data_IF_629106119230
#
_entry.id   IF_629106119230
#
_cell.length_a   1.000
_cell.length_b   1.000
_cell.length_c   1.000
_cell.angle_alpha   90.00
_cell.angle_beta   90.00
_cell.angle_gamma   90.00
#
_symmetry.space_group_name_H-M   'P 1'
#
loop_
_entity.id
_entity.type
_entity.pdbx_description
1 polymer ?
#
# COMPACT_ATOMS: atom_id res chain seq x y z
N UNK A 1 8.81 -59.81 -17.50
CA UNK A 1 7.85 -59.35 -18.38
C UNK A 1 6.45 -59.86 -17.88
N UNK A 2 5.51 -59.02 -17.76
CA UNK A 2 4.35 -58.86 -17.23
C UNK A 2 3.42 -57.92 -17.58
N UNK A 3 2.79 -58.37 -18.10
CA UNK A 3 1.70 -57.45 -19.39
C UNK A 3 0.59 -56.64 -18.42
N UNK A 4 0.25 -55.73 -18.60
CA UNK A 4 -1.03 -54.72 -18.81
C UNK A 4 -2.42 -55.43 -17.72
N UNK A 5 -2.49 -53.82 -17.56
CA UNK A 5 -3.80 -54.00 -17.43
C UNK A 5 -4.33 -52.17 -17.21
N UNK A 6 -4.67 -51.47 -18.21
CA UNK A 6 -5.22 -50.33 -18.49
C UNK A 6 -6.70 -50.22 -18.48
N UNK A 7 -7.43 -49.74 -17.33
CA UNK A 7 -8.89 -49.56 -17.26
C UNK A 7 -9.51 -47.96 -17.73
N UNK A 8 -9.77 -48.10 -19.02
CA UNK A 8 -10.63 -46.73 -19.33
C UNK A 8 -11.72 -46.32 -18.76
N UNK A 9 -11.81 -45.26 -17.68
CA UNK A 9 -13.40 -44.89 -17.79
C UNK A 9 -13.70 -43.41 -18.62
N UNK A 10 -14.82 -43.88 -19.35
CA UNK A 10 -15.53 -42.48 -20.07
C UNK A 10 -16.31 -42.02 -19.32
N UNK A 11 -16.01 -41.04 -19.01
CA UNK A 11 -17.57 -40.08 -18.42
C UNK A 11 -18.09 -38.30 -19.33
N UNK A 12 -19.32 -38.81 -20.17
CA UNK A 12 -20.05 -38.37 -20.89
C UNK A 12 -20.44 -37.23 -20.00
N UNK A 13 -20.51 -36.11 -20.75
CA UNK A 13 -21.49 -34.84 -20.63
C UNK A 13 -22.04 -34.81 -19.76
N UNK A 14 -22.28 -33.32 -19.11
CA UNK A 14 -23.83 -32.47 -19.61
C UNK A 14 -23.72 -31.05 -19.39
N UNK A 15 -24.03 -30.46 -20.37
CA UNK A 15 -23.83 -28.61 -20.09
C UNK A 15 -25.56 -28.60 -20.08
N UNK A 16 -25.49 -27.72 -19.00
CA UNK A 16 -26.68 -26.95 -19.07
C UNK A 16 -26.80 -25.28 -18.58
N UNK A 17 -27.12 -24.76 -19.75
CA UNK A 17 -27.12 -23.54 -20.28
C UNK A 17 -28.61 -23.02 -19.22
N UNK A 18 -28.96 -22.32 -18.57
CA UNK A 18 -30.04 -21.53 -18.16
C UNK A 18 -29.98 -20.03 -18.23
N UNK A 19 -30.41 -18.98 -19.09
CA UNK A 19 -30.39 -17.59 -18.93
C UNK A 19 -31.15 -16.87 -17.88
N UNK A 20 -30.76 -15.72 -18.09
CA UNK A 20 -32.17 -14.81 -17.84
C UNK A 20 -31.85 -13.39 -17.49
N UNK A 21 -32.01 -12.79 -18.84
CA UNK A 21 -31.68 -11.59 -18.91
C UNK A 21 -32.87 -10.70 -18.31
N UNK A 22 -32.87 -9.65 -17.66
CA UNK A 22 -33.39 -8.66 -16.90
C UNK A 22 -33.14 -7.75 -17.79
N UNK A 23 -34.33 -6.91 -18.33
CA UNK A 23 -34.11 -5.74 -19.22
C UNK A 23 -35.19 -4.75 -18.15
N UNK A 24 -34.19 -3.47 -17.61
CA UNK A 24 -34.75 -2.76 -16.97
C UNK A 24 -34.76 -1.42 -17.93
N UNK A 25 -36.02 -0.22 -17.98
CA UNK A 25 -36.48 1.12 -19.07
C UNK A 25 -35.44 1.72 -18.86
N UNK A 26 -35.17 2.15 -19.78
CA UNK A 26 -34.17 3.89 -19.87
C UNK A 26 -34.74 5.07 -20.17
N UNK A 27 -35.74 5.86 -19.00
CA UNK A 27 -36.14 6.90 -19.60
C UNK A 27 -35.57 7.92 -19.48
N UNK A 28 -35.57 8.62 -20.65
CA UNK A 28 -35.39 9.49 -21.37
C UNK A 28 -35.42 10.96 -21.11
N UNK A 29 -34.93 11.89 -20.84
CA UNK A 29 -35.12 13.53 -20.46
C UNK A 29 -34.24 14.34 -21.08
N UNK A 30 -34.79 14.88 -22.39
CA UNK A 30 -34.48 16.62 -22.52
C UNK A 30 -33.16 17.04 -22.36
N UNK A 31 -32.34 17.48 -23.25
CA UNK A 31 -31.66 18.72 -23.69
C UNK A 31 -31.98 20.06 -22.90
N UNK A 32 -31.16 20.96 -22.45
CA UNK A 32 -30.93 22.21 -22.99
C UNK A 32 -29.75 22.49 -22.70
N UNK A 33 -29.04 23.39 -24.04
CA UNK A 33 -28.08 24.25 -24.33
C UNK A 33 -28.09 25.87 -23.64
N UNK A 34 -27.02 26.35 -22.77
CA UNK A 34 -26.48 27.47 -22.89
C UNK A 34 -25.45 27.92 -22.69
N UNK A 35 -24.71 28.62 -23.82
CA UNK A 35 -23.05 29.04 -24.40
C UNK A 35 -22.63 30.27 -23.38
N UNK A 36 -21.30 29.85 -22.80
CA UNK A 36 -20.43 30.96 -23.75
C UNK A 36 -20.18 32.49 -22.57
N UNK A 37 -19.68 32.57 -21.39
CA UNK A 37 -18.41 33.77 -21.52
C UNK A 37 -17.19 33.81 -21.09
N UNK A 38 -16.29 34.36 -21.18
CA UNK A 38 -14.51 34.35 -21.25
C UNK A 38 -14.35 35.35 -19.69
N UNK A 39 -13.22 35.03 -19.41
CA UNK A 39 -12.22 36.10 -18.68
C UNK A 39 -12.44 36.99 -17.52
N UNK A 40 -11.30 36.94 -17.00
CA UNK A 40 -10.58 38.18 -16.07
C UNK A 40 -10.92 37.33 -14.80
N UNK A 41 -8.98 37.23 -14.44
CA UNK A 41 -7.61 37.33 -13.81
C UNK A 41 -8.16 38.48 -13.04
N UNK A 42 -7.70 38.37 -11.38
CA UNK A 42 -7.24 39.79 -10.81
C UNK A 42 -6.43 38.54 -9.89
N UNK A 43 -4.92 39.15 -9.68
CA UNK A 43 -4.11 38.92 -9.00
C UNK A 43 -4.46 39.84 -7.36
N UNK A 44 -3.76 38.90 -6.14
CA UNK A 44 -3.94 39.86 -4.53
C UNK A 44 -3.02 38.96 -4.20
N UNK A 45 -2.23 39.77 -3.71
CA UNK A 45 -0.61 39.52 -3.03
C UNK A 45 -0.78 39.86 -1.59
N UNK A 46 -0.80 38.82 -0.74
CA UNK A 46 0.28 38.75 0.88
C UNK A 46 -0.27 37.97 1.84
N UNK A 47 0.45 38.29 3.23
CA UNK A 47 1.85 38.81 3.35
C UNK A 47 2.21 37.44 3.69
N UNK A 48 3.33 37.33 3.58
CA UNK A 48 4.53 36.32 4.55
C UNK A 48 4.54 36.33 6.19
N UNK A 49 4.62 34.94 6.57
CA UNK A 49 4.49 34.34 8.04
C UNK A 49 5.84 33.69 8.08
N UNK A 50 6.52 34.03 8.92
CA UNK A 50 7.09 33.05 9.70
C UNK A 50 8.23 31.83 9.43
N UNK A 51 9.00 31.39 9.43
CA UNK A 51 9.49 29.89 8.95
C UNK A 51 10.07 29.45 10.46
N UNK A 52 9.14 28.71 10.53
CA UNK A 52 9.13 27.36 11.81
C UNK A 52 9.74 26.61 11.31
N UNK A 53 11.46 26.46 11.74
CA UNK A 53 12.04 25.29 11.17
C UNK A 53 11.53 24.06 12.01
N UNK A 54 10.84 23.30 11.56
CA UNK A 54 10.47 22.02 12.44
C UNK A 54 10.82 20.90 11.81
N UNK A 55 11.39 20.16 11.67
CA UNK A 55 12.01 18.69 10.47
C UNK A 55 11.79 17.80 11.49
N UNK A 56 10.58 17.51 11.66
CA UNK A 56 10.00 16.48 12.36
C UNK A 56 8.50 16.27 11.84
N UNK A 57 8.82 15.83 10.57
CA UNK A 57 7.03 15.17 10.28
C UNK A 57 7.78 13.66 9.71
N UNK A 58 8.14 12.99 10.25
CA UNK A 58 7.30 11.48 10.00
C UNK A 58 6.12 10.74 11.30
N UNK A 59 5.37 11.56 10.34
CA UNK A 59 4.45 10.96 10.69
C UNK A 59 3.57 10.08 9.78
N UNK A 60 4.37 8.97 9.51
CA UNK A 60 3.45 7.63 9.20
C UNK A 60 2.17 7.00 10.03
N UNK A 61 1.56 7.94 9.50
CA UNK A 61 -0.05 7.81 9.91
C UNK A 61 -0.32 6.22 8.76
N UNK A 62 -0.36 5.27 9.42
CA UNK A 62 -0.53 3.94 9.08
C UNK A 62 -1.31 4.03 9.50
N UNK A 63 -2.78 4.80 8.94
CA UNK A 63 -4.14 4.32 9.13
C UNK A 63 -4.39 2.81 8.66
N UNK A 64 -4.33 1.51 9.67
CA UNK A 64 -4.60 0.33 9.30
C UNK A 64 -6.97 0.86 10.02
N UNK A 65 -7.41 1.58 8.84
CA UNK A 65 -9.23 1.60 9.08
C UNK A 65 -9.26 -0.07 8.86
N UNK A 66 -9.49 -0.98 10.15
CA UNK A 66 -10.14 -2.02 10.18
C UNK A 66 -11.49 -1.86 10.50
N UNK A 67 -12.04 -1.65 9.43
CA UNK A 67 -13.15 -1.73 9.13
C UNK A 67 -14.45 -2.71 10.00
N UNK A 68 -14.48 -2.24 10.99
CA UNK A 68 -15.79 -2.80 11.69
C UNK A 68 -17.11 -2.45 11.07
N UNK A 69 -17.59 -2.98 10.72
CA UNK A 69 -19.03 -3.15 10.11
C UNK A 69 -20.46 -2.36 11.03
N UNK A 70 -20.56 -1.78 11.13
CA UNK A 70 -21.83 -1.19 11.60
C UNK A 70 -22.41 -0.33 11.02
N UNK A 71 -23.26 -0.94 10.73
CA UNK A 71 -24.96 0.50 10.22
C UNK A 71 -25.47 0.77 11.12
N UNK A 72 -25.95 2.06 10.69
CA UNK A 72 -27.08 2.09 11.34
C UNK A 72 -26.86 3.54 12.68
N UNK A 73 -27.07 5.12 11.90
CA UNK A 73 -27.29 6.37 13.04
C UNK A 73 -27.52 6.94 12.00
N UNK A 74 -28.11 7.26 11.53
CA UNK A 74 -29.25 8.24 10.64
C UNK A 74 -29.43 9.31 12.00
N UNK A 75 -28.51 10.53 11.66
CA UNK A 75 -28.32 11.68 12.11
C UNK A 75 -29.22 12.34 11.47
N UNK A 76 -30.95 12.96 11.72
CA UNK A 76 -31.19 13.95 10.57
C UNK A 76 -31.11 15.06 11.37
N UNK A 77 -30.13 16.14 10.82
CA UNK A 77 -30.68 17.49 11.88
C UNK A 77 -30.58 18.22 10.31
N UNK A 78 -31.72 18.30 10.03
CA UNK A 78 -31.83 20.03 9.22
C UNK A 78 -31.45 20.86 9.16
N UNK A 79 -29.97 21.56 9.73
CA UNK A 79 -29.64 23.16 9.96
C UNK A 79 -29.77 23.96 8.85
N UNK A 80 -30.74 24.90 8.64
CA UNK A 80 -31.21 26.03 7.54
C UNK A 80 -29.76 26.33 7.58
N UNK A 81 -29.33 26.11 6.06
CA UNK A 81 -28.24 26.85 5.41
C UNK A 81 -28.93 28.09 4.41
N UNK A 82 -28.19 29.50 4.98
CA UNK A 82 -28.71 30.52 4.08
C UNK A 82 -28.55 30.33 2.71
N UNK A 83 -29.53 31.34 2.11
CA UNK A 83 -30.09 31.28 0.31
C UNK A 83 -28.85 31.44 -0.30
N UNK A 84 -27.86 32.25 0.26
CA UNK A 84 -26.55 32.60 -0.34
C UNK A 84 -25.74 32.12 -0.46
N UNK A 85 -25.24 30.81 0.39
CA UNK A 85 -24.12 30.13 0.77
C UNK A 85 -24.05 29.20 -0.40
N UNK A 86 -23.21 29.66 -1.33
CA UNK A 86 -22.52 28.38 -1.93
C UNK A 86 -22.90 27.12 -1.50
N UNK A 87 -23.79 26.41 -2.08
CA UNK A 87 -23.78 24.97 -2.36
C UNK A 87 -22.73 23.81 -2.30
N UNK A 88 -22.30 23.36 -1.54
CA UNK A 88 -21.37 22.42 -1.84
C UNK A 88 -22.02 21.80 -2.46
N UNK A 89 -21.31 21.62 -3.87
CA UNK A 89 -21.86 20.16 -4.78
C UNK A 89 -20.91 19.23 -4.07
N UNK A 90 -21.48 18.28 -3.45
CA UNK A 90 -20.92 17.12 -3.23
C UNK A 90 -20.52 16.48 -3.95
N UNK A 91 -19.79 16.80 -4.95
CA UNK A 91 -18.68 16.08 -6.25
C UNK A 91 -18.45 14.92 -5.32
N UNK A 92 -18.84 13.65 -5.40
CA UNK A 92 -18.80 12.40 -4.55
C UNK A 92 -17.46 12.20 -4.28
N UNK A 93 -16.70 12.15 -3.08
CA UNK A 93 -15.26 11.43 -2.59
C UNK A 93 -15.38 10.06 -3.67
N UNK A 94 -16.07 9.59 -4.40
CA UNK A 94 -16.22 8.61 -5.03
C UNK A 94 -15.25 8.57 -6.80
N UNK A 95 -14.20 8.08 -7.24
CA UNK A 95 -14.22 8.10 -8.61
C UNK A 95 -15.18 8.31 -9.48
N UNK A 96 -14.63 9.08 -10.42
CA UNK A 96 -15.81 9.07 -11.77
C UNK A 96 -15.96 7.24 -12.29
N UNK A 97 -16.77 7.11 -12.24
CA UNK A 97 -16.86 5.69 -12.73
C UNK A 97 -16.92 5.55 -14.25
N UNK A 98 -17.35 6.34 -15.13
CA UNK A 98 -17.47 6.06 -16.44
C UNK A 98 -16.16 7.73 -17.35
N UNK A 99 -15.19 6.81 -18.30
CA UNK A 99 -14.25 8.04 -18.76
C UNK A 99 -14.88 7.99 -20.04
N UNK A 100 -15.47 9.26 -20.61
CA UNK A 100 -16.32 9.56 -22.05
C UNK A 100 -15.15 8.80 -22.86
N UNK A 101 -15.15 8.35 -23.93
CA UNK A 101 -14.66 7.80 -24.76
C UNK A 101 -14.40 8.57 -26.46
N UNK A 102 -12.96 9.04 -26.62
CA UNK A 102 -12.76 10.18 -27.52
C UNK A 102 -12.17 9.27 -28.63
N UNK A 103 -12.79 9.86 -29.38
CA UNK A 103 -12.94 9.62 -30.70
C UNK A 103 -11.40 9.44 -31.41
N UNK A 104 -11.06 8.37 -31.31
CA UNK A 104 -9.54 8.30 -31.94
C UNK A 104 -8.63 7.61 -31.29
N UNK A 105 -8.71 8.14 -29.91
CA UNK A 105 -7.95 6.96 -28.77
C UNK A 105 -8.50 5.39 -28.25
N UNK A 106 -8.33 4.34 -29.07
CA UNK A 106 -9.11 3.39 -28.29
C UNK A 106 -8.88 3.10 -27.00
N UNK A 107 -9.23 3.16 -25.69
CA UNK A 107 -8.98 2.64 -24.63
C UNK A 107 -8.74 1.45 -24.31
N UNK A 108 -8.28 0.56 -24.54
CA UNK A 108 -9.05 -1.07 -24.50
C UNK A 108 -9.02 -1.36 -23.12
N UNK A 109 -10.32 -1.80 -22.78
CA UNK A 109 -10.87 -1.91 -21.55
C UNK A 109 -10.38 -3.70 -21.28
N UNK A 110 -9.14 -3.32 -20.25
CA UNK A 110 -8.50 -5.04 -18.88
C UNK A 110 -9.98 -6.04 -19.17
N UNK A 111 -9.95 -7.06 -19.82
CA UNK A 111 -10.87 -7.79 -19.07
C UNK A 111 -12.67 -7.98 -20.51
N UNK A 112 -12.24 -8.55 -21.25
CA UNK A 112 -13.31 -8.89 -21.89
C UNK A 112 -12.93 -10.23 -22.14
N UNK A 113 -13.74 -11.56 -21.57
CA UNK A 113 -13.24 -12.91 -21.55
C UNK A 113 -13.74 -13.42 -22.61
N UNK A 114 -14.12 -13.02 -23.55
CA UNK A 114 -14.90 -13.84 -24.70
C UNK A 114 -14.15 -14.32 -26.22
N UNK A 115 -13.00 -13.74 -26.41
CA UNK A 115 -12.21 -13.71 -27.84
C UNK A 115 -11.31 -14.60 -27.61
N UNK A 116 -11.59 -15.82 -28.18
CA UNK A 116 -10.34 -16.59 -28.70
C UNK A 116 -9.29 -16.64 -29.67
N UNK A 117 -9.51 -15.69 -29.45
CA UNK A 117 -7.95 -14.71 -30.05
C UNK A 117 -6.90 -14.77 -28.94
N UNK A 118 -5.35 -15.26 -29.43
CA UNK A 118 -4.42 -15.69 -28.24
C UNK A 118 -4.02 -14.06 -28.14
N UNK A 119 -4.85 -13.44 -28.57
CA UNK A 119 -3.59 -11.76 -28.47
C UNK A 119 -4.84 -10.68 -27.92
N UNK A 120 -4.20 -9.94 -27.07
CA UNK A 120 -4.78 -8.50 -26.66
C UNK A 120 -5.85 -8.07 -25.90
N UNK A 121 -5.71 -8.59 -24.68
CA UNK A 121 -6.97 -8.46 -23.10
C UNK A 121 -5.76 -8.38 -22.47
N UNK A 122 -4.69 -7.35 -21.97
CA UNK A 122 -4.66 -7.36 -20.18
C UNK A 122 -3.70 -7.55 -19.96
N UNK A 123 -2.92 -8.54 -20.75
CA UNK A 123 -1.12 -9.33 -20.24
C UNK A 123 -0.56 -8.35 -21.12
N UNK A 124 -0.46 -8.15 -22.67
CA UNK A 124 0.07 -7.51 -23.50
C UNK A 124 0.67 -6.10 -23.48
N UNK A 125 0.76 -5.48 -21.96
CA UNK A 125 2.00 -4.29 -22.13
C UNK A 125 2.30 -4.47 -21.14
N UNK A 126 3.34 -5.81 -20.33
CA UNK A 126 4.17 -6.50 -19.86
C UNK A 126 5.21 -6.81 -20.28
N UNK A 127 6.10 -5.54 -20.97
CA UNK A 127 7.76 -6.19 -21.70
C UNK A 127 8.00 -7.96 -21.07
N UNK A 128 7.58 -8.33 -21.93
CA UNK A 128 7.83 -10.45 -21.95
C UNK A 128 9.29 -10.51 -21.15
N UNK A 129 10.22 -9.41 -21.30
CA UNK A 129 11.56 -9.46 -20.24
C UNK A 129 11.68 -9.54 -19.08
N UNK A 130 10.20 -8.80 -18.71
CA UNK A 130 9.87 -8.63 -17.26
C UNK A 130 8.87 -9.26 -16.97
N UNK A 131 8.35 -10.45 -17.93
CA UNK A 131 6.90 -11.28 -17.50
C UNK A 131 7.57 -12.31 -16.66
N UNK A 132 7.28 -12.03 -15.39
CA UNK A 132 7.70 -13.30 -13.98
C UNK A 132 6.88 -14.43 -14.86
N UNK A 133 6.18 -14.90 -15.69
CA UNK A 133 5.44 -15.86 -16.34
C UNK A 133 6.72 -16.75 -17.19
N UNK A 134 7.24 -15.59 -18.35
CA UNK A 134 8.68 -16.52 -19.08
C UNK A 134 9.40 -16.55 -18.14
N UNK A 135 10.27 -15.72 -17.34
CA UNK A 135 11.13 -16.00 -16.77
C UNK A 135 10.91 -16.36 -15.70
N UNK A 136 12.02 -17.86 -14.90
CA UNK A 136 11.84 -18.43 -13.68
C UNK A 136 11.47 -17.30 -12.74
N UNK A 137 9.99 -17.24 -11.74
CA UNK A 137 10.10 -16.39 -10.58
C UNK A 137 11.63 -16.56 -9.43
N UNK A 138 11.94 -15.76 -9.93
CA UNK A 138 13.37 -15.88 -8.87
C UNK A 138 12.93 -16.14 -7.31
N UNK A 139 13.63 -16.78 -7.13
CA UNK A 139 13.33 -17.03 -5.17
C UNK A 139 14.65 -16.31 -4.81
N UNK A 140 13.51 -15.40 -4.23
CA UNK A 140 14.65 -13.95 -3.68
C UNK A 140 16.07 -14.61 -2.82
N UNK A 141 15.69 -15.37 -2.07
CA UNK A 141 16.67 -16.23 -1.12
C UNK A 141 18.07 -16.88 -2.27
N UNK A 142 17.67 -16.93 -3.39
CA UNK A 142 18.52 -17.33 -4.55
C UNK A 142 19.36 -16.14 -4.63
N UNK A 143 18.21 -14.86 -5.11
CA UNK A 143 19.32 -13.61 -5.65
C UNK A 143 19.73 -13.39 -4.38
N UNK A 144 19.42 -12.95 -3.56
CA UNK A 144 20.20 -12.28 -2.16
C UNK A 144 21.73 -13.37 -2.03
N UNK A 145 21.84 -14.50 -2.10
CA UNK A 145 23.06 -15.26 -2.07
C UNK A 145 23.82 -15.29 -3.03
N UNK A 146 23.62 -15.00 -4.25
CA UNK A 146 23.97 -14.70 -5.54
C UNK A 146 24.50 -13.02 -5.59
N UNK A 147 23.79 -11.93 -4.92
CA UNK A 147 24.10 -10.81 -5.32
C UNK A 147 24.15 -9.99 -4.23
N UNK A 148 25.03 -11.34 -2.60
CA UNK A 148 25.05 -10.66 -1.34
C UNK A 148 26.29 -9.52 -1.66
N UNK A 149 27.29 -9.58 -2.41
CA UNK A 149 28.63 -8.35 -2.62
C UNK A 149 27.93 -7.21 -3.08
N UNK A 150 26.45 -6.68 -3.46
CA UNK A 150 25.95 -5.39 -3.66
C UNK A 150 25.43 -4.63 -2.67
N UNK A 151 25.50 -5.48 -1.23
CA UNK A 151 25.41 -4.54 -0.06
C UNK A 151 26.48 -4.05 0.53
N UNK A 152 27.79 -5.30 0.19
CA UNK A 152 29.25 -4.92 0.76
C UNK A 152 29.54 -3.66 0.03
N UNK A 153 28.89 -3.19 -1.48
CA UNK A 153 29.33 -2.39 -2.45
C UNK A 153 28.45 -0.75 -1.63
N UNK A 154 27.38 -1.23 -1.33
CA UNK A 154 26.43 -0.23 -0.73
C UNK A 154 27.08 0.54 0.63
N UNK A 155 27.61 -0.41 1.40
CA UNK A 155 28.08 0.06 2.78
C UNK A 155 29.18 0.64 2.50
N UNK A 156 30.30 0.52 1.49
CA UNK A 156 31.02 1.29 0.78
C UNK A 156 31.19 2.29 0.76
N UNK A 157 30.17 2.37 -0.64
CA UNK A 157 29.19 3.81 -0.77
C UNK A 157 28.91 4.57 0.18
N UNK A 158 28.22 4.24 0.85
CA UNK A 158 27.74 5.15 2.20
C UNK A 158 28.81 5.84 3.05
N UNK A 159 30.32 5.01 3.23
CA UNK A 159 30.94 5.33 4.04
C UNK A 159 31.58 6.09 3.24
N UNK A 160 31.94 6.44 1.79
CA UNK A 160 32.27 7.34 1.26
C UNK A 160 32.00 8.42 0.86
N UNK A 161 30.60 8.45 1.10
CA UNK A 161 29.48 10.08 0.90
C UNK A 161 29.52 10.74 2.49
N UNK A 162 29.44 9.77 3.10
CA UNK A 162 29.78 10.26 4.88
C UNK A 162 31.27 10.78 4.98
N UNK A 163 32.18 10.18 4.55
CA UNK A 163 33.37 10.67 5.09
C UNK A 163 33.61 11.97 3.75
N UNK A 164 33.08 12.21 2.32
CA UNK A 164 33.23 13.70 1.53
C UNK A 164 32.25 14.38 2.58
N UNK A 165 30.79 14.13 3.00
CA UNK A 165 30.16 15.02 3.65
C UNK A 165 30.93 15.91 4.92
N UNK A 166 31.83 14.96 5.66
CA UNK A 166 32.49 15.36 7.04
C UNK A 166 33.71 16.11 7.02
N UNK A 167 34.16 15.80 5.68
CA UNK A 167 35.80 16.69 5.15
C UNK A 167 34.66 17.88 5.06
N UNK A 168 35.15 18.98 5.69
CA UNK A 168 34.49 20.64 5.74
C UNK A 168 35.03 21.55 4.66
N UNK A 169 36.45 20.65 4.13
CA UNK A 169 37.38 21.28 2.99
C UNK A 169 36.56 20.99 1.80
N UNK A 170 36.12 20.13 1.49
CA UNK A 170 35.63 19.11 0.11
C UNK A 170 34.14 19.93 -0.11
N UNK A 171 33.15 20.13 1.12
CA UNK A 171 31.68 20.86 1.38
C UNK A 171 32.02 21.91 1.02
N UNK A 172 32.93 22.79 1.32
CA UNK A 172 32.88 24.21 1.11
C UNK A 172 33.57 24.32 -0.14
N UNK A 173 33.92 23.65 -1.10
CA UNK A 173 34.38 23.34 -2.46
C UNK A 173 33.28 23.02 -3.33
N UNK A 174 32.10 22.84 -2.74
CA UNK A 174 30.83 21.88 -3.66
C UNK A 174 29.91 23.29 -3.71
N UNK A 175 28.97 23.14 -4.56
CA UNK A 175 27.78 24.08 -4.90
C UNK A 175 26.89 23.53 -3.62
N UNK A 176 25.50 24.28 -3.09
CA UNK A 176 24.95 23.90 -2.46
C UNK A 176 23.62 22.96 -2.23
N UNK A 177 23.72 23.17 -3.79
CA UNK A 177 22.96 21.77 -4.55
C UNK A 177 23.65 20.11 -4.90
N UNK A 178 24.62 20.02 -5.35
CA UNK A 178 26.00 19.23 -5.03
C UNK A 178 25.47 18.33 -3.41
N UNK A 179 25.48 19.28 -2.88
CA UNK A 179 25.99 18.81 -0.84
C UNK A 179 24.27 18.35 -0.75
N UNK A 180 23.58 18.88 -1.24
CA UNK A 180 21.52 18.31 -0.60
C UNK A 180 21.49 17.08 -1.62
N UNK A 181 22.07 16.74 -2.85
CA UNK A 181 21.80 16.07 -3.60
C UNK A 181 23.02 14.47 -2.96
N UNK A 182 24.09 14.85 -2.26
CA UNK A 182 24.86 14.07 -1.99
C UNK A 182 24.11 13.98 -0.29
N UNK A 183 23.61 14.41 0.04
CA UNK A 183 22.79 13.73 1.49
C UNK A 183 21.45 12.98 1.15
N UNK A 184 20.80 13.62 0.53
CA UNK A 184 19.74 13.00 -0.40
C UNK A 184 19.97 11.57 -0.91
N UNK A 185 20.81 11.03 -1.67
CA UNK A 185 21.84 9.95 -2.29
C UNK A 185 22.23 9.11 -0.56
N UNK A 186 22.60 9.61 0.02
CA UNK A 186 23.38 9.06 1.35
C UNK A 186 21.81 8.60 2.43
N UNK A 187 20.61 9.13 2.32
CA UNK A 187 19.47 8.67 2.76
C UNK A 187 18.80 7.54 2.25
N UNK A 188 19.16 7.73 0.79
CA UNK A 188 17.89 6.75 0.36
C UNK A 188 18.98 5.45 0.34
N UNK A 189 20.12 5.53 0.11
CA UNK A 189 21.35 4.24 0.01
C UNK A 189 21.24 3.45 1.27
N UNK A 190 21.17 4.57 2.78
CA UNK A 190 20.99 4.35 4.03
C UNK A 190 19.91 3.36 4.00
N UNK A 191 18.80 4.13 3.72
CA UNK A 191 16.87 3.48 3.67
C UNK A 191 16.77 2.51 3.27
N UNK A 192 17.11 1.88 1.86
CA UNK A 192 17.34 0.92 0.93
C UNK A 192 17.94 -0.32 1.87
N UNK A 193 19.63 0.25 2.17
CA UNK A 193 20.06 -1.11 3.25
C UNK A 193 19.66 -1.40 4.22
N UNK A 194 18.70 -0.49 5.12
CA UNK A 194 17.94 -0.75 6.05
C UNK A 194 17.11 -1.62 6.02
N UNK A 195 15.82 -1.40 4.66
CA UNK A 195 15.17 -2.37 4.70
C UNK A 195 15.84 -3.64 4.39
N UNK A 196 16.19 -3.51 3.97
CA UNK A 196 16.65 -4.71 3.67
C UNK A 196 17.07 -6.51 4.66
N UNK A 197 18.06 -4.92 5.08
CA UNK A 197 18.58 -5.85 6.96
C UNK A 197 17.17 -5.91 7.46
N UNK A 198 16.36 -5.28 7.65
CA UNK A 198 15.11 -5.75 8.28
C UNK A 198 14.05 -6.82 7.94
N UNK A 199 13.99 -7.34 6.49
CA UNK A 199 14.00 -7.97 5.92
C UNK A 199 14.57 -9.31 5.85
N UNK A 200 15.64 -9.29 6.42
CA UNK A 200 16.65 -10.77 6.44
C UNK A 200 16.22 -11.00 7.67
N UNK A 201 16.36 -10.14 8.76
CA UNK A 201 16.15 -10.29 10.32
C UNK A 201 14.83 -10.86 10.44
N UNK A 202 13.79 -10.40 10.00
CA UNK A 202 11.97 -11.03 9.57
C UNK A 202 12.67 -12.93 9.30
N UNK A 203 12.98 -12.59 8.26
CA UNK A 203 13.51 -14.34 7.62
C UNK A 203 14.11 -15.15 8.46
N UNK A 204 15.24 -14.39 8.98
CA UNK A 204 15.78 -15.36 9.84
C UNK A 204 14.70 -15.49 11.50
N UNK A 205 14.35 -14.68 11.96
CA UNK A 205 13.47 -14.88 13.12
C UNK A 205 12.47 -16.22 12.97
N UNK A 206 11.69 -15.99 11.31
CA UNK A 206 11.10 -17.30 11.15
C UNK A 206 11.83 -18.57 10.76
N UNK A 207 12.68 -18.08 10.76
CA UNK A 207 13.66 -19.87 10.34
C UNK A 207 14.15 -20.43 11.28
N UNK A 208 14.41 -19.36 12.56
CA UNK A 208 14.88 -20.22 14.02
C UNK A 208 13.58 -20.97 14.55
N UNK A 209 12.33 -19.77 14.55
CA UNK A 209 11.72 -20.46 15.08
C UNK A 209 10.50 -21.94 14.29
N UNK A 210 10.85 -21.63 13.16
CA UNK A 210 10.78 -23.03 12.38
C UNK A 210 11.35 -24.41 12.73
N UNK A 211 12.70 -24.35 13.02
CA UNK A 211 13.84 -24.97 12.96
C UNK A 211 13.67 -25.52 15.14
N UNK A 212 13.18 -24.38 15.58
CA UNK A 212 12.86 -24.98 17.15
C UNK A 212 11.61 -25.34 17.43
N UNK A 213 10.69 -25.16 16.40
CA UNK A 213 9.52 -26.06 16.25
C UNK A 213 9.56 -27.34 15.91
N UNK A 214 10.67 -27.78 14.83
CA UNK A 214 10.82 -28.82 14.46
C UNK A 214 11.60 -29.99 15.58
N UNK A 215 12.56 -28.90 16.07
CA UNK A 215 13.09 -30.03 17.48
C UNK A 215 12.04 -30.44 18.34
N UNK A 216 11.05 -29.49 18.67
CA UNK A 216 10.05 -30.42 19.48
C UNK A 216 9.44 -30.91 19.10
N UNK A 217 9.42 -31.23 17.60
CA UNK A 217 8.13 -32.32 17.19
C UNK A 217 7.28 -31.62 16.46
N UNK A 218 6.61 -30.63 16.42
CA UNK A 218 5.95 -30.04 16.00
C UNK A 218 6.41 -29.64 14.72
N UNK A 219 6.17 -30.34 13.37
CA UNK A 219 6.24 -30.38 12.18
C UNK A 219 5.06 -29.22 11.32
N UNK A 220 4.48 -27.83 12.20
CA UNK A 220 3.56 -27.58 11.54
C UNK A 220 3.92 -26.24 10.88
N UNK A 221 3.34 -25.79 9.42
CA UNK A 221 3.47 -24.41 9.31
C UNK A 221 3.12 -23.69 9.67
N UNK A 222 3.82 -22.54 9.97
CA UNK A 222 3.32 -21.15 11.07
C UNK A 222 2.03 -20.43 10.30
N UNK A 223 1.46 -20.53 11.04
CA UNK A 223 -0.10 -19.64 10.75
C UNK A 223 0.42 -18.45 10.17
N UNK A 224 -0.76 -17.59 9.93
CA UNK A 224 -0.21 -15.88 9.52
C UNK A 224 -0.30 -15.36 10.70
N UNK A 225 -0.75 -15.64 12.05
CA UNK A 225 -0.99 -15.10 13.80
C UNK A 225 -0.02 -15.58 13.64
N UNK A 226 0.76 -16.66 13.81
CA UNK A 226 2.06 -17.21 14.43
C UNK A 226 2.89 -16.78 13.99
N UNK A 227 3.38 -16.29 12.66
CA UNK A 227 4.39 -15.43 11.69
C UNK A 227 4.26 -14.25 12.78
N UNK A 228 3.25 -13.59 12.48
CA UNK A 228 3.13 -11.89 13.49
C UNK A 228 3.58 -11.49 14.63
N UNK A 229 3.20 -13.09 15.49
CA UNK A 229 3.77 -12.82 16.77
C UNK A 229 5.14 -13.03 17.01
N UNK A 230 5.87 -14.14 16.19
CA UNK A 230 7.38 -14.50 16.34
C UNK A 230 8.09 -13.15 15.42
N UNK A 231 7.25 -12.88 14.84
CA UNK A 231 7.90 -11.31 14.65
C UNK A 231 8.21 -10.37 15.10
N UNK A 232 6.62 -9.89 15.91
CA UNK A 232 6.16 -9.05 17.04
C UNK A 232 7.47 -9.19 18.25
N UNK A 233 7.45 -10.25 18.78
CA UNK A 233 8.50 -10.70 19.79
C UNK A 233 10.01 -10.47 19.08
N UNK A 234 10.53 -10.51 18.10
CA UNK A 234 12.25 -10.38 17.65
C UNK A 234 12.14 -9.07 17.28
N UNK A 235 11.45 -8.05 17.05
CA UNK A 235 10.86 -6.87 16.83
C UNK A 235 11.03 -5.96 18.51
N UNK A 236 10.41 -6.42 19.18
CA UNK A 236 10.25 -5.96 20.37
C UNK A 236 11.96 -6.51 21.02
N UNK A 237 12.05 -7.26 21.04
CA UNK A 237 13.58 -7.89 21.55
C UNK A 237 14.98 -6.62 21.26
N UNK A 238 14.72 -6.89 19.95
CA UNK A 238 15.78 -6.04 19.15
C UNK A 238 15.74 -4.16 19.06
N UNK A 239 14.33 -3.82 19.86
CA UNK A 239 14.21 -2.71 19.87
C UNK A 239 15.13 -2.15 21.18
N UNK A 240 15.61 -0.57 21.12
CA UNK A 240 16.36 -0.19 22.54
C UNK A 240 15.51 0.00 23.55
N UNK A 241 15.93 0.04 24.44
CA UNK A 241 15.04 0.09 25.97
C UNK A 241 14.23 1.58 26.13
N UNK A 242 14.88 2.61 25.52
CA UNK A 242 13.71 3.49 25.46
C UNK A 242 12.78 3.64 24.16
N UNK A 243 12.89 3.32 23.41
CA UNK A 243 11.71 2.72 22.33
C UNK A 243 10.70 2.02 22.89
N UNK A 244 11.30 0.89 23.63
CA UNK A 244 10.48 -0.12 24.15
C UNK A 244 9.08 0.23 25.28
N UNK A 245 10.13 0.90 26.36
CA UNK A 245 9.20 1.81 27.18
C UNK A 245 7.89 2.54 26.45
N UNK A 246 8.53 3.48 25.82
CA UNK A 246 7.88 4.24 24.76
C UNK A 246 6.47 3.84 24.11
N UNK A 247 6.68 2.67 23.54
CA UNK A 247 5.74 1.94 22.87
C UNK A 247 4.53 0.94 23.51
N UNK A 248 5.56 0.73 25.24
CA UNK A 248 4.67 0.07 26.46
C UNK A 248 3.77 1.06 26.76
N UNK A 249 3.98 2.85 27.24
CA UNK A 249 3.27 3.80 27.23
C UNK A 249 2.69 4.22 26.47
N UNK A 250 2.58 4.19 25.35
CA UNK A 250 1.69 4.48 24.01
C UNK A 250 0.23 3.37 24.15
N UNK A 251 0.70 2.04 24.46
CA UNK A 251 -0.57 1.09 24.20
C UNK A 251 -0.87 1.24 26.08
N UNK A 252 -0.24 1.39 27.17
CA UNK A 252 -0.92 1.52 28.30
C UNK A 252 -2.14 2.69 27.52
N UNK A 253 -1.31 4.19 27.44
CA UNK A 253 -2.32 5.24 27.11
C UNK A 253 -3.78 4.61 25.80
N UNK A 254 -3.35 4.26 25.11
CA UNK A 254 -4.68 4.17 24.26
C UNK A 254 -5.52 2.70 24.61
N UNK A 255 -4.84 2.29 26.12
CA UNK A 255 -5.44 0.99 26.13
C UNK A 255 -6.43 2.07 27.16
N UNK A 256 -6.26 2.88 28.29
CA UNK A 256 -6.47 3.63 29.26
C UNK A 256 -7.53 4.89 28.35
N UNK A 257 -7.60 5.16 27.28
CA UNK A 257 -8.52 6.14 26.61
C UNK A 257 -9.46 5.00 25.99
N UNK A 258 -9.65 4.11 25.50
CA UNK A 258 -10.80 2.73 25.33
C UNK A 258 -11.42 2.94 26.59
N UNK A 259 -10.55 1.95 27.35
CA UNK A 259 -11.15 1.79 28.86
C UNK A 259 -12.37 2.74 29.35
N UNK A 260 -11.97 4.10 29.06
CA UNK A 260 -12.37 5.25 29.43
C UNK A 260 -13.96 5.73 28.67
N UNK A 261 -13.54 5.29 27.29
CA UNK A 261 -14.33 6.08 26.08
C UNK A 261 -15.46 4.70 26.45
N UNK A 262 -15.12 3.43 27.06
CA UNK A 262 -16.26 2.25 26.80
C UNK A 262 -17.25 2.35 28.49
N UNK A 263 -16.53 3.17 29.01
CA UNK A 263 -16.95 3.71 30.31
C UNK A 263 -18.24 4.52 30.14
N UNK A 264 -17.78 5.57 29.61
CA UNK A 264 -18.71 6.79 29.30
C UNK A 264 -19.88 6.48 28.72
N UNK A 265 -19.83 5.65 27.59
CA UNK A 265 -21.00 5.35 26.23
C UNK A 265 -21.85 4.04 27.52
N UNK A 266 -21.37 3.75 28.67
CA UNK A 266 -21.61 2.57 29.02
C UNK A 266 -23.08 3.18 30.21
N UNK A 267 -22.49 4.53 30.74
CA UNK A 267 -23.66 4.93 31.63
C UNK A 267 -24.54 5.93 30.89
N UNK A 268 -24.45 6.49 29.88
CA UNK A 268 -25.31 6.99 29.25
C UNK A 268 -26.51 6.49 28.50
N UNK A 269 -26.54 5.05 28.45
CA UNK A 269 -27.78 4.45 28.26
C UNK A 269 -28.95 3.93 28.86
N UNK A 270 -28.40 4.08 30.30
CA UNK A 270 -29.55 3.69 31.54
C UNK A 270 -29.85 5.02 32.04
N UNK A 271 -30.91 5.97 31.47
CA UNK A 271 -31.71 7.05 31.76
C UNK A 271 -33.11 6.69 31.09
#
# INVERSE_FOLDING_TARGET
MAKFDRSKSNFKGKSSSSGRSHYTSSKSRSSSKHKFTQEQSDSDSGPEIGGFNDNQINSESEDDDFFDNKKNGKLKGNAKKNKHAPKEVRISKRPVSVIREIPGLEIKKKYTEDDDSASAGGLHSRDIRFDTALGRSLDYETVRKQYGFLDEYREREIDEMRKILNNKKLVSMMEPEEIEELRYKLQSTQSKLESLRKKDREREALRKHIRESKENGETKFLTRAEKRKVLLVDRFENMNSKEKTKSLERKRKRKLGKEMRQLEFRHAGKD
#
